data_IF_453248281991
#
_entry.id   IF_453248281991
#
_cell.length_a   1.000
_cell.length_b   1.000
_cell.length_c   1.000
_cell.angle_alpha   90.00
_cell.angle_beta   90.00
_cell.angle_gamma   90.00
#
_symmetry.space_group_name_H-M   'P 1'
#
loop_
_entity.id
_entity.type
_entity.pdbx_description
1 polymer ?
#
# COMPACT_ATOMS: atom_id res chain seq x y z
N UNK A 1 -8.36 -10.10 1.00
CA UNK A 1 -8.83 -9.37 -0.36
C UNK A 1 -10.18 -8.63 0.11
N UNK A 2 -9.94 -7.45 0.00
CA UNK A 2 -10.76 -6.28 0.35
C UNK A 2 -10.85 -5.42 -1.00
N UNK A 3 -10.18 -5.59 -1.47
CA UNK A 3 -10.23 -4.81 -2.90
C UNK A 3 -10.47 -5.85 -4.32
N UNK A 4 -11.48 -5.48 -5.28
CA UNK A 4 -11.64 -5.79 -6.34
C UNK A 4 -10.05 -6.02 -7.50
N UNK A 5 -9.90 -7.40 -7.72
CA UNK A 5 -8.37 -7.66 -8.52
C UNK A 5 -8.54 -6.33 -9.96
N UNK A 6 -9.66 -6.26 -10.14
CA UNK A 6 -9.96 -4.75 -11.40
C UNK A 6 -9.20 -3.47 -10.80
N UNK A 7 -9.71 -3.37 -9.53
CA UNK A 7 -9.32 -1.93 -8.85
C UNK A 7 -7.77 -2.49 -8.96
N UNK A 8 -7.27 -2.87 -8.36
CA UNK A 8 -5.74 -3.41 -8.59
C UNK A 8 -4.69 -3.02 -10.18
N UNK A 9 -5.77 -3.79 -11.12
CA UNK A 9 -5.23 -3.38 -11.97
C UNK A 9 -5.59 -2.69 -12.74
N UNK A 10 -6.53 -1.45 -12.15
CA UNK A 10 -7.01 0.07 -12.47
C UNK A 10 -5.52 1.11 -12.10
N UNK A 11 -5.66 0.61 -10.67
CA UNK A 11 -3.98 0.95 -10.29
C UNK A 11 -3.16 1.00 -10.76
N UNK A 12 -2.49 -0.27 -11.90
CA UNK A 12 -1.49 -0.58 -12.33
C UNK A 12 -0.52 -0.81 -11.44
N UNK A 13 -0.80 -1.71 -10.29
CA UNK A 13 -0.12 -2.11 -9.27
C UNK A 13 0.59 -3.12 -9.99
N UNK A 14 2.07 -3.18 -9.70
CA UNK A 14 2.96 -4.41 -9.79
C UNK A 14 2.61 -5.67 -9.11
N UNK A 15 2.75 -6.73 -9.50
CA UNK A 15 2.04 -8.23 -9.44
C UNK A 15 2.75 -7.90 -7.52
N UNK A 16 4.23 -7.65 -7.20
CA UNK A 16 4.90 -7.99 -6.03
C UNK A 16 4.39 -7.26 -5.24
N UNK A 17 3.31 -6.05 -5.31
CA UNK A 17 2.62 -5.08 -4.45
C UNK A 17 1.13 -5.84 -4.42
N UNK A 18 0.68 -6.96 -5.12
CA UNK A 18 -0.36 -7.36 -4.87
C UNK A 18 -1.12 -7.70 -3.64
N UNK A 19 -0.45 -7.34 -2.50
CA UNK A 19 -0.94 -8.06 -0.86
C UNK A 19 -2.21 -7.80 -0.45
N UNK A 20 -2.33 -8.48 0.06
CA UNK A 20 -3.27 -8.08 1.50
C UNK A 20 -3.10 -6.96 1.88
N UNK A 21 -2.20 -6.25 1.96
CA UNK A 21 -1.85 -4.76 2.50
C UNK A 21 -2.53 -3.84 1.31
N UNK A 22 -2.79 -4.22 0.02
CA UNK A 22 -2.93 -2.99 -1.49
C UNK A 22 -3.46 -2.11 -1.53
N UNK A 23 -4.36 -2.10 -0.54
CA UNK A 23 -5.70 -1.20 -0.01
C UNK A 23 -4.74 0.25 0.58
N UNK A 24 -3.82 -0.05 1.33
CA UNK A 24 -2.89 1.08 1.54
C UNK A 24 -2.15 1.69 0.57
N UNK A 25 -2.02 1.24 0.06
CA UNK A 25 -0.61 1.38 -1.09
C UNK A 25 -1.36 2.41 -2.32
N UNK A 26 -2.75 2.19 -2.80
CA UNK A 26 -3.22 3.13 -3.38
C UNK A 26 -3.17 4.38 -3.37
N UNK A 27 -4.27 4.82 -1.94
CA UNK A 27 -4.10 6.04 -1.09
C UNK A 27 -2.83 6.69 -1.26
N UNK A 28 -1.53 5.90 -0.84
CA UNK A 28 -0.27 6.31 -0.60
C UNK A 28 0.46 6.77 -2.35
N UNK A 29 0.19 6.02 -3.02
CA UNK A 29 0.20 6.58 -4.31
C UNK A 29 -0.04 8.13 -5.22
N UNK A 30 -1.88 7.82 -4.82
CA UNK A 30 -2.55 8.86 -5.11
C UNK A 30 -1.62 10.42 -4.02
N UNK A 31 -1.48 9.84 -2.69
CA UNK A 31 -0.56 11.45 -2.33
C UNK A 31 0.39 11.59 -2.82
N UNK A 32 1.29 10.71 -3.17
CA UNK A 32 3.01 10.58 -4.27
C UNK A 32 2.53 11.48 -5.20
N UNK A 33 1.46 11.14 -5.86
CA UNK A 33 1.27 11.97 -7.19
C UNK A 33 0.77 13.17 -7.02
N UNK A 34 0.10 13.68 -5.96
CA UNK A 34 -0.03 15.44 -5.24
C UNK A 34 1.01 15.94 -4.62
N UNK A 35 1.73 15.60 -4.13
CA UNK A 35 2.46 16.11 -3.10
C UNK A 35 4.00 15.49 -3.84
N UNK A 36 4.01 15.99 -5.24
CA UNK A 36 5.35 15.88 -5.72
C UNK A 36 6.75 16.66 -5.44
N UNK A 37 6.38 17.30 -4.67
CA UNK A 37 7.71 18.50 -4.01
C UNK A 37 7.64 18.45 -2.73
N UNK A 38 6.56 17.41 -2.24
CA UNK A 38 6.80 17.33 -0.61
C UNK A 38 6.20 15.88 0.11
N UNK A 39 7.99 15.03 -0.49
CA UNK A 39 7.43 13.67 -0.06
C UNK A 39 7.14 13.01 1.54
N UNK A 40 7.45 14.27 2.44
CA UNK A 40 7.45 14.27 3.78
C UNK A 40 5.58 14.17 4.26
N UNK A 41 4.78 14.93 3.13
CA UNK A 41 3.59 14.92 3.53
C UNK A 41 2.66 13.89 4.00
N UNK A 42 2.94 12.86 2.89
CA UNK A 42 2.74 11.40 2.99
C UNK A 42 3.04 10.83 4.09
N UNK A 43 3.67 10.76 4.91
CA UNK A 43 3.90 10.32 6.22
C UNK A 43 2.89 9.31 6.92
N UNK A 44 1.92 9.87 6.95
CA UNK A 44 0.78 8.86 7.97
C UNK A 44 0.50 7.78 7.44
N UNK A 45 0.07 8.10 5.43
CA UNK A 45 -0.36 7.03 4.70
C UNK A 45 0.84 5.46 4.49
N UNK A 46 2.01 6.26 4.45
CA UNK A 46 3.35 5.37 4.43
C UNK A 46 3.46 4.83 5.85
N UNK A 47 3.15 5.26 6.81
CA UNK A 47 3.48 4.56 7.89
C UNK A 47 2.49 3.64 8.64
N UNK A 48 0.61 3.60 7.66
CA UNK A 48 -0.18 2.98 7.82
C UNK A 48 0.13 1.83 6.83
N UNK A 49 0.59 2.02 5.76
CA UNK A 49 1.01 1.09 4.97
C UNK A 49 2.06 0.20 5.16
N UNK A 50 3.20 0.32 5.96
CA UNK A 50 4.13 -0.05 6.62
C UNK A 50 3.90 -0.91 7.87
N UNK A 51 2.92 -0.38 8.70
CA UNK A 51 2.01 -1.39 9.64
C UNK A 51 1.47 -2.20 9.67
N UNK A 52 0.91 -2.44 8.29
CA UNK A 52 0.12 -3.21 7.74
C UNK A 52 1.41 -4.66 7.08
N UNK A 53 2.39 -4.03 6.38
CA UNK A 53 3.00 -5.07 6.30
C UNK A 53 4.31 -5.97 7.32
N UNK A 54 4.18 -5.31 8.25
CA UNK A 54 4.78 -5.46 9.26
C UNK A 54 3.86 -6.69 10.31
N UNK A 55 2.35 -6.61 10.25
CA UNK A 55 1.37 -7.61 10.19
C UNK A 55 1.37 -8.54 9.94
N UNK A 56 1.61 -9.11 8.59
CA UNK A 56 1.35 -9.61 7.65
C UNK A 56 2.92 -10.51 7.63
N UNK A 57 3.89 -9.64 8.06
CA UNK A 57 5.46 -10.80 7.74
C UNK A 57 5.08 -11.47 8.91
N UNK A 58 4.87 -10.69 10.40
CA UNK A 58 4.98 -11.77 11.83
C UNK A 58 3.21 -13.05 11.56
N UNK A 59 2.46 -12.75 10.73
CA UNK A 59 1.79 -13.66 10.44
C UNK A 59 2.59 -14.69 9.71
N UNK A 60 3.85 -14.48 8.45
CA UNK A 60 4.58 -15.47 8.01
C UNK A 60 5.58 -15.90 8.66
N UNK A 61 6.13 -15.47 9.37
CA UNK A 61 7.11 -15.70 10.60
C UNK A 61 6.97 -16.66 11.61
N UNK A 62 5.11 -16.59 12.48
CA UNK A 62 5.06 -17.39 13.43
C UNK A 62 4.02 -18.79 12.91
N UNK A 63 4.51 -19.22 11.29
CA UNK A 63 4.94 -20.57 10.99
C UNK A 63 5.75 -21.44 10.77
#
# INVERSE_FOLDING_TARGET
MLLLQEEMDAAKLPYQYRDYCAHFLIPLNDCRQKATYAPWACGHEKHVYEKCQYKEWKRRVAI
#
